data_IF_318772095978
#
_entry.id   IF_318772095978
#
_cell.length_a   1.000
_cell.length_b   1.000
_cell.length_c   1.000
_cell.angle_alpha   90.00
_cell.angle_beta   90.00
_cell.angle_gamma   90.00
#
_symmetry.space_group_name_H-M   'P 1'
#
loop_
_entity.id
_entity.type
_entity.pdbx_description
1 polymer ?
#
# COMPACT_ATOMS: atom_id res chain seq x y z
N UNK A 1 29.92 -28.23 -20.36
CA UNK A 1 29.71 -27.93 -21.45
C UNK A 1 27.74 -27.32 -20.44
N UNK A 2 28.10 -25.84 -20.62
CA UNK A 2 26.23 -25.84 -19.39
C UNK A 2 25.22 -25.97 -20.24
N UNK A 3 24.80 -26.43 -19.37
CA UNK A 3 23.20 -27.17 -20.03
C UNK A 3 22.47 -26.63 -20.48
N UNK A 4 21.23 -26.68 -21.85
CA UNK A 4 20.56 -25.66 -22.40
C UNK A 4 19.57 -25.14 -21.38
N UNK A 5 19.12 -25.64 -20.45
CA UNK A 5 18.34 -25.41 -19.41
C UNK A 5 19.14 -24.35 -18.56
N UNK A 6 20.07 -25.12 -18.08
CA UNK A 6 20.81 -23.74 -17.22
C UNK A 6 21.08 -22.17 -18.01
N UNK A 7 21.20 -22.31 -19.22
CA UNK A 7 21.30 -21.30 -20.30
C UNK A 7 19.88 -20.21 -20.17
N UNK A 8 19.04 -20.83 -19.98
CA UNK A 8 17.41 -20.75 -19.75
C UNK A 8 17.16 -20.14 -18.78
N UNK A 9 17.45 -20.51 -17.81
CA UNK A 9 17.24 -20.20 -16.45
C UNK A 9 18.39 -18.53 -16.34
N UNK A 10 18.94 -18.81 -16.51
CA UNK A 10 20.22 -17.37 -16.83
C UNK A 10 19.43 -16.54 -17.55
N UNK A 11 18.92 -16.82 -18.59
CA UNK A 11 18.39 -15.73 -19.64
C UNK A 11 16.90 -15.12 -18.74
N UNK A 12 16.14 -16.49 -17.92
CA UNK A 12 15.21 -16.10 -17.73
C UNK A 12 15.77 -14.75 -16.31
N UNK A 13 16.64 -15.07 -15.67
CA UNK A 13 17.05 -14.33 -13.85
C UNK A 13 17.39 -12.90 -14.71
N UNK A 14 18.32 -12.89 -15.86
CA UNK A 14 18.47 -11.54 -16.60
C UNK A 14 16.81 -10.44 -16.97
N UNK A 15 16.26 -11.43 -17.80
CA UNK A 15 15.18 -10.73 -17.81
C UNK A 15 13.93 -10.14 -17.24
N UNK A 16 13.84 -11.15 -16.04
CA UNK A 16 13.56 -10.63 -14.68
C UNK A 16 14.23 -9.30 -14.08
N UNK A 17 15.39 -9.33 -13.63
CA UNK A 17 16.15 -8.49 -13.27
C UNK A 17 16.26 -7.04 -14.41
N UNK A 18 16.49 -7.01 -15.84
CA UNK A 18 15.55 -6.24 -16.61
C UNK A 18 14.28 -5.11 -16.49
N UNK A 19 13.55 -6.22 -16.07
CA UNK A 19 12.30 -5.75 -15.51
C UNK A 19 12.05 -4.91 -14.30
N UNK A 20 12.84 -5.62 -13.61
CA UNK A 20 12.34 -4.72 -11.64
C UNK A 20 13.81 -3.26 -11.95
N UNK A 21 15.03 -3.52 -12.80
CA UNK A 21 15.29 -2.05 -12.87
C UNK A 21 14.67 -1.08 -13.52
N UNK A 22 14.44 -1.88 -14.95
CA UNK A 22 13.30 -0.59 -15.69
C UNK A 22 12.44 -0.46 -14.92
N UNK A 23 11.63 -1.03 -13.72
CA UNK A 23 10.15 -0.78 -13.25
C UNK A 23 10.46 -0.13 -11.94
N UNK A 24 12.05 -0.03 -11.39
CA UNK A 24 12.34 1.04 -10.84
C UNK A 24 12.47 1.96 -11.20
N UNK A 25 13.07 2.48 -12.16
CA UNK A 25 13.30 3.85 -12.84
C UNK A 25 11.95 4.40 -13.17
N UNK A 26 11.22 3.57 -13.68
CA UNK A 26 9.57 4.09 -14.07
C UNK A 26 9.36 4.93 -12.77
N UNK A 27 8.04 5.66 -12.70
CA UNK A 27 7.69 5.81 -11.81
C UNK A 27 6.35 5.09 -11.09
N UNK A 28 7.58 4.66 -10.35
CA UNK A 28 6.41 3.85 -9.40
C UNK A 28 4.85 4.25 -9.08
N UNK A 29 4.24 3.55 -9.05
CA UNK A 29 2.84 4.07 -8.39
C UNK A 29 2.79 3.81 -6.57
N UNK A 30 3.63 5.05 -5.99
CA UNK A 30 3.92 5.72 -4.44
C UNK A 30 2.20 5.56 -4.28
N UNK A 31 1.80 4.94 -2.49
CA UNK A 31 0.61 5.43 -1.95
C UNK A 31 0.11 7.03 -2.47
N UNK A 32 -0.67 7.21 -2.83
CA UNK A 32 -0.89 8.38 -2.25
C UNK A 32 -0.88 9.05 -0.84
N UNK A 33 -0.17 9.89 -0.36
CA UNK A 33 0.09 10.52 1.02
C UNK A 33 -1.50 10.65 1.40
N UNK A 34 -2.05 10.78 0.43
CA UNK A 34 -3.94 11.02 0.72
C UNK A 34 -4.61 9.83 1.40
N UNK A 35 -4.41 8.69 0.52
CA UNK A 35 -4.71 7.21 1.15
C UNK A 35 -4.63 7.22 2.64
N UNK A 36 -3.38 7.59 3.09
CA UNK A 36 -3.42 7.25 4.71
C UNK A 36 -5.07 8.02 5.00
N UNK A 37 -5.98 7.08 5.42
CA UNK A 37 -7.29 6.92 5.70
C UNK A 37 -7.73 8.75 6.94
N UNK A 38 -7.44 9.64 6.02
CA UNK A 38 -8.06 10.59 6.47
C UNK A 38 -7.24 11.02 7.97
N UNK A 39 -7.95 11.92 8.99
CA UNK A 39 -7.85 12.40 10.07
C UNK A 39 -8.65 11.33 10.52
N UNK A 40 -8.08 10.94 12.03
CA UNK A 40 -9.26 10.39 13.09
C UNK A 40 -10.48 10.80 12.99
N UNK A 41 -10.74 12.19 12.77
CA UNK A 41 -11.96 12.97 12.72
C UNK A 41 -12.67 12.37 11.46
N UNK A 42 -12.11 12.47 10.43
CA UNK A 42 -12.89 12.30 9.29
C UNK A 42 -13.22 10.51 9.61
N UNK A 43 -12.21 9.80 9.73
CA UNK A 43 -12.23 8.14 10.06
C UNK A 43 -14.10 7.89 10.92
N UNK A 44 -13.84 8.96 11.90
CA UNK A 44 -15.43 8.64 13.09
C UNK A 44 -16.47 9.47 12.24
N UNK A 45 -16.22 10.46 11.99
CA UNK A 45 -17.34 11.30 10.95
C UNK A 45 -18.08 10.41 10.20
N UNK A 46 -17.35 9.44 9.08
CA UNK A 46 -17.56 8.39 7.61
C UNK A 46 -18.41 7.32 8.60
N UNK A 47 -17.55 6.73 9.98
CA UNK A 47 -18.08 5.80 10.58
C UNK A 47 -19.66 5.86 11.39
N UNK A 48 -19.92 7.40 11.89
CA UNK A 48 -20.61 7.86 12.65
C UNK A 48 -22.25 7.84 11.00
N UNK A 49 -21.95 8.65 10.11
CA UNK A 49 -22.49 8.66 8.92
C UNK A 49 -23.10 7.16 8.26
N UNK A 50 -22.06 6.01 8.53
CA UNK A 50 -22.59 4.75 8.19
C UNK A 50 -23.34 3.86 8.90
N UNK A 51 -23.65 4.42 10.59
CA UNK A 51 -24.31 4.29 11.69
C UNK A 51 -23.15 3.05 11.71
N UNK A 52 -21.91 2.60 11.68
CA UNK A 52 -21.02 1.62 12.38
C UNK A 52 -20.61 2.23 13.52
N UNK A 53 -20.83 3.60 13.82
CA UNK A 53 -20.09 3.90 15.25
C UNK A 53 -20.99 5.22 15.84
N UNK A 54 -21.37 5.38 16.94
CA UNK A 54 -21.88 6.59 17.62
C UNK A 54 -20.98 7.67 17.72
N UNK A 55 -21.53 9.17 18.00
CA UNK A 55 -21.22 10.24 18.13
C UNK A 55 -20.46 9.93 19.67
N UNK A 56 -20.96 9.32 20.74
CA UNK A 56 -20.70 9.06 22.31
C UNK A 56 -19.08 8.44 22.30
N UNK A 57 -19.39 7.09 21.11
CA UNK A 57 -18.12 6.92 21.02
C UNK A 57 -16.87 7.28 20.49
N UNK A 58 -17.06 7.88 19.48
CA UNK A 58 -16.26 8.77 18.39
C UNK A 58 -15.44 9.45 19.56
N UNK A 59 -16.47 10.49 20.20
CA UNK A 59 -15.99 11.42 21.60
C UNK A 59 -15.18 10.66 22.64
N UNK A 60 -15.64 9.61 22.93
CA UNK A 60 -14.77 8.61 23.81
C UNK A 60 -13.18 9.01 23.49
N UNK A 61 -13.10 7.51 22.49
CA UNK A 61 -12.10 7.43 21.70
C UNK A 61 -10.96 9.28 21.96
N UNK A 62 -11.59 10.12 21.25
CA UNK A 62 -10.52 10.97 21.01
C UNK A 62 -10.59 11.57 22.34
N UNK A 63 -10.86 11.57 23.45
CA UNK A 63 -10.71 12.14 24.98
C UNK A 63 -9.77 11.27 25.20
N UNK A 64 -9.68 9.95 25.05
CA UNK A 64 -8.80 9.04 25.64
C UNK A 64 -7.35 9.00 25.12
N UNK A 65 -7.30 9.31 23.84
CA UNK A 65 -6.54 9.49 22.88
C UNK A 65 -5.45 10.70 23.54
N UNK A 66 -6.01 11.82 24.03
CA UNK A 66 -5.47 12.94 23.82
C UNK A 66 -4.57 13.22 25.33
#
# INVERSE_FOLDING_TARGET
MVSTNDRNEILRAAAIAAVILHTKEGKALEPTKYRQGGSDWANDHRLNLIGRRTHSEARSRRSTTR
#
